data_IF_855944416590
#
_entry.id   IF_855944416590
#
_cell.length_a   1.000
_cell.length_b   1.000
_cell.length_c   1.000
_cell.angle_alpha   90.00
_cell.angle_beta   90.00
_cell.angle_gamma   90.00
#
_symmetry.space_group_name_H-M   'P 1'
#
loop_
_entity.id
_entity.type
_entity.pdbx_description
1 polymer ?
#
# COMPACT_ATOMS: atom_id res chain seq x y z
N UNK A 1 5.98 16.26 -7.87
CA UNK A 1 7.14 16.17 -7.10
C UNK A 1 8.09 16.42 -6.83
N UNK A 2 8.89 15.52 -7.75
CA UNK A 2 9.68 15.72 -8.49
C UNK A 2 10.17 16.87 -9.74
N UNK A 3 11.03 17.99 -9.69
CA UNK A 3 10.99 18.89 -9.76
C UNK A 3 10.33 20.08 -9.68
N UNK A 4 10.18 19.83 -8.46
CA UNK A 4 9.28 21.03 -7.39
C UNK A 4 8.56 21.76 -7.95
N UNK A 5 7.33 20.99 -8.98
CA UNK A 5 5.90 21.30 -9.33
C UNK A 5 6.12 22.34 -10.51
N UNK A 6 7.40 23.20 -10.57
CA UNK A 6 7.56 23.46 -12.02
C UNK A 6 8.06 22.96 -13.14
N UNK A 7 8.41 21.55 -13.25
CA UNK A 7 8.52 20.97 -14.50
C UNK A 7 7.89 19.58 -14.09
N UNK A 8 7.11 18.88 -15.41
CA UNK A 8 6.67 17.51 -15.53
C UNK A 8 8.52 16.28 -15.45
N UNK A 9 9.15 16.42 -14.56
CA UNK A 9 10.08 15.53 -14.88
C UNK A 9 9.74 13.90 -14.81
N UNK A 10 10.12 13.34 -15.66
CA UNK A 10 9.68 12.36 -16.26
C UNK A 10 10.70 11.02 -15.14
N UNK A 11 12.00 11.63 -14.93
CA UNK A 11 12.69 10.75 -13.88
C UNK A 11 12.08 10.57 -12.53
N UNK A 12 11.40 11.62 -12.31
CA UNK A 12 10.55 11.09 -11.22
C UNK A 12 10.04 9.96 -10.92
N UNK A 13 9.20 9.55 -12.23
CA UNK A 13 8.61 8.57 -12.60
C UNK A 13 9.54 6.90 -12.59
N UNK A 14 10.41 6.81 -13.30
CA UNK A 14 11.46 6.04 -13.15
C UNK A 14 12.06 5.49 -11.87
N UNK A 15 12.60 7.01 -11.14
CA UNK A 15 12.72 6.62 -9.67
C UNK A 15 11.65 5.84 -8.60
N UNK A 16 10.44 6.44 -8.90
CA UNK A 16 9.32 5.30 -8.15
C UNK A 16 9.10 4.13 -8.86
N UNK A 17 9.11 4.09 -9.85
CA UNK A 17 9.20 2.55 -10.39
C UNK A 17 9.98 1.66 -10.24
N UNK A 18 11.56 2.17 -10.41
CA UNK A 18 12.85 1.03 -9.88
C UNK A 18 12.69 0.83 -8.40
N UNK A 19 12.10 1.94 -7.31
CA UNK A 19 11.79 1.53 -6.11
C UNK A 19 11.03 0.36 -6.15
N UNK A 20 9.95 0.21 -6.53
CA UNK A 20 8.84 -1.29 -6.69
C UNK A 20 9.25 -2.05 -7.68
N UNK A 21 10.25 -2.15 -8.41
CA UNK A 21 10.87 -3.63 -9.08
C UNK A 21 12.32 -3.73 -7.82
N UNK A 22 12.84 -2.98 -7.38
CA UNK A 22 13.77 -3.11 -6.15
C UNK A 22 13.18 -4.08 -5.06
N UNK A 23 11.83 -3.89 -4.86
CA UNK A 23 11.43 -5.19 -3.66
C UNK A 23 11.14 -5.95 -4.45
N UNK A 24 10.82 -6.41 -5.94
CA UNK A 24 10.32 -7.55 -6.27
C UNK A 24 8.75 -7.37 -6.92
N UNK A 25 8.25 -6.06 -7.12
CA UNK A 25 6.92 -5.93 -7.53
C UNK A 25 7.16 -6.67 -9.14
N UNK A 26 6.18 -7.16 -9.66
CA UNK A 26 6.38 -7.08 -10.78
C UNK A 26 5.16 -6.20 -11.81
N UNK A 27 3.91 -6.30 -11.25
CA UNK A 27 2.44 -6.10 -11.99
C UNK A 27 2.85 -3.88 -11.67
N UNK A 28 3.23 -3.63 -12.34
CA UNK A 28 3.44 -1.76 -11.89
C UNK A 28 2.82 -1.14 -13.22
N UNK A 29 1.86 -0.21 -12.79
CA UNK A 29 1.26 0.33 -13.98
C UNK A 29 1.13 2.37 -13.82
N UNK A 30 1.60 2.94 -14.97
CA UNK A 30 2.01 4.06 -14.71
C UNK A 30 1.02 4.67 -15.92
N UNK A 31 0.17 5.71 -15.43
CA UNK A 31 -0.64 6.26 -16.39
C UNK A 31 -0.35 7.76 -16.61
N UNK A 32 -0.20 8.00 -17.50
CA UNK A 32 0.57 9.46 -18.07
C UNK A 32 -0.70 10.05 -19.11
N UNK A 33 -1.27 10.89 -19.14
CA UNK A 33 -1.79 11.77 -20.35
C UNK A 33 -1.38 11.45 -21.64
N UNK A 34 -1.78 11.11 -23.15
CA UNK A 34 -1.16 10.98 -24.28
C UNK A 34 -0.62 12.29 -24.66
N UNK A 35 -1.18 13.67 -24.45
CA UNK A 35 -0.57 14.61 -24.71
C UNK A 35 0.53 15.26 -24.16
N UNK A 36 1.25 14.49 -22.94
CA UNK A 36 2.83 14.43 -22.79
C UNK A 36 3.81 13.69 -23.68
N UNK A 37 3.75 12.84 -24.88
CA UNK A 37 3.97 12.45 -25.90
C UNK A 37 4.53 13.79 -26.68
N UNK A 38 3.42 14.76 -26.67
CA UNK A 38 3.71 15.77 -27.63
C UNK A 38 4.89 16.55 -27.23
N UNK A 39 5.47 17.42 -28.14
CA UNK A 39 6.96 18.20 -27.91
C UNK A 39 6.10 18.93 -26.90
N UNK A 40 7.96 19.33 -26.23
CA UNK A 40 6.93 20.50 -24.79
C UNK A 40 6.81 21.50 -25.05
N UNK A 41 5.88 22.22 -24.08
CA UNK A 41 5.77 23.69 -24.63
C UNK A 41 6.14 24.41 -23.86
N UNK A 42 6.46 25.75 -23.81
CA UNK A 42 6.64 26.96 -22.97
C UNK A 42 6.20 26.86 -21.00
N UNK A 43 4.66 26.86 -21.91
CA UNK A 43 3.53 26.88 -20.66
C UNK A 43 4.08 25.50 -19.78
N UNK A 44 3.87 23.98 -20.35
CA UNK A 44 3.84 22.49 -19.83
C UNK A 44 5.58 21.77 -20.17
N UNK A 45 6.51 22.36 -19.05
CA UNK A 45 8.00 21.89 -19.00
C UNK A 45 7.62 20.52 -19.25
N UNK A 46 8.48 19.56 -19.56
CA UNK A 46 8.67 18.40 -19.54
C UNK A 46 10.31 18.17 -19.46
N UNK A 47 10.95 17.24 -18.76
CA UNK A 47 11.96 17.05 -18.91
C UNK A 47 12.51 15.26 -18.80
N UNK A 48 13.13 15.16 -19.73
CA UNK A 48 13.28 14.08 -19.67
C UNK A 48 12.13 12.76 -20.33
N UNK A 49 11.39 13.53 -21.40
CA UNK A 49 10.27 12.58 -21.94
C UNK A 49 10.66 11.36 -22.85
N UNK A 50 11.79 10.94 -23.01
CA UNK A 50 12.44 9.17 -23.58
C UNK A 50 12.16 8.55 -22.62
N UNK A 51 12.18 8.89 -21.15
CA UNK A 51 11.31 8.03 -20.25
C UNK A 51 10.26 7.66 -20.60
N UNK A 52 9.47 8.15 -20.97
CA UNK A 52 7.91 7.91 -21.18
C UNK A 52 7.83 6.86 -22.48
N UNK A 53 8.74 6.80 -23.17
CA UNK A 53 8.85 5.97 -24.51
C UNK A 53 9.08 4.75 -23.87
N UNK A 54 10.08 4.36 -23.13
CA UNK A 54 10.79 3.62 -22.69
C UNK A 54 9.65 2.29 -21.62
N UNK A 55 9.26 3.19 -20.76
CA UNK A 55 8.01 2.56 -19.69
C UNK A 55 7.16 2.18 -20.93
N UNK A 56 6.38 2.49 -21.61
CA UNK A 56 5.68 2.31 -22.47
C UNK A 56 6.01 1.08 -23.22
N UNK A 57 7.21 0.83 -23.91
CA UNK A 57 7.44 -0.26 -24.22
C UNK A 57 7.98 -1.81 -23.48
N UNK A 58 8.07 -1.43 -22.44
CA UNK A 58 8.39 -2.08 -20.98
C UNK A 58 7.16 -2.49 -20.63
N UNK A 59 6.12 -1.89 -21.36
CA UNK A 59 4.52 -2.27 -20.80
C UNK A 59 4.01 -1.66 -19.17
N UNK A 60 4.74 -1.36 -18.84
CA UNK A 60 4.75 -0.01 -17.68
C UNK A 60 3.85 0.97 -17.79
N UNK A 61 4.04 1.84 -18.23
CA UNK A 61 3.43 3.13 -18.60
C UNK A 61 2.14 3.00 -19.97
N UNK A 62 1.13 3.16 -19.74
CA UNK A 62 0.09 3.66 -20.24
C UNK A 62 -0.46 4.69 -20.41
N UNK A 63 -0.80 5.31 -21.65
CA UNK A 63 -1.05 6.47 -22.42
C UNK A 63 -2.76 7.02 -22.01
N UNK A 64 -3.18 7.54 -20.98
CA UNK A 64 -4.74 7.43 -21.15
C UNK A 64 -4.98 8.25 -22.49
N UNK A 65 -6.33 8.19 -23.12
CA UNK A 65 -7.36 9.01 -24.12
C UNK A 65 -6.83 10.56 -24.01
N UNK A 66 -6.49 11.18 -24.92
CA UNK A 66 -6.44 12.47 -24.96
C UNK A 66 -7.22 13.11 -26.91
N UNK A 67 -7.70 14.06 -27.00
CA UNK A 67 -8.48 14.37 -28.46
C UNK A 67 -7.88 15.52 -28.55
N UNK A 68 -8.15 16.14 -29.72
CA UNK A 68 -8.46 17.74 -29.97
C UNK A 68 -9.51 17.78 -30.65
N UNK A 69 -10.62 18.48 -30.27
CA UNK A 69 -11.91 18.70 -30.36
C UNK A 69 -12.24 20.15 -31.22
N UNK A 70 -12.20 20.98 -32.31
CA UNK A 70 -12.20 21.95 -32.96
C UNK A 70 -11.36 23.05 -32.56
N UNK A 71 -9.61 21.94 -32.60
CA UNK A 71 -8.46 22.62 -32.02
C UNK A 71 -8.37 22.90 -30.37
N UNK A 72 -9.46 22.76 -29.88
CA UNK A 72 -9.32 22.21 -28.37
C UNK A 72 -9.38 21.09 -27.56
N UNK A 73 -8.05 21.31 -26.83
CA UNK A 73 -7.55 19.80 -26.20
C UNK A 73 -8.61 18.85 -25.44
N UNK A 74 -9.20 18.06 -25.46
CA UNK A 74 -10.11 17.75 -24.57
C UNK A 74 -9.42 15.90 -24.23
N UNK A 75 -9.30 16.08 -22.11
CA UNK A 75 -8.42 15.09 -22.04
C UNK A 75 -9.25 14.46 -21.68
N UNK A 76 -9.66 13.06 -21.00
CA UNK A 76 -10.13 12.44 -20.33
C UNK A 76 -9.50 12.25 -18.84
N UNK A 77 -10.27 11.78 -18.13
CA UNK A 77 -9.70 12.18 -16.66
C UNK A 77 -9.01 11.13 -16.21
N UNK A 78 -7.57 11.05 -16.04
CA UNK A 78 -6.88 10.03 -15.74
C UNK A 78 -7.07 9.35 -14.73
N UNK A 79 -7.26 9.78 -13.46
CA UNK A 79 -7.51 9.91 -11.94
C UNK A 79 -8.41 8.45 -12.28
N UNK A 80 -9.46 8.59 -12.99
CA UNK A 80 -10.74 7.43 -13.32
C UNK A 80 -10.25 6.19 -13.93
N UNK A 81 -9.09 5.81 -14.50
CA UNK A 81 -8.35 5.00 -14.77
C UNK A 81 -7.09 4.17 -14.26
N UNK A 82 -6.48 5.79 -13.04
CA UNK A 82 -5.93 4.88 -11.75
C UNK A 82 -6.41 4.35 -10.98
N UNK A 83 -7.59 4.77 -10.73
CA UNK A 83 -8.62 4.16 -9.95
C UNK A 83 -9.20 2.84 -10.03
N UNK A 84 -10.24 2.73 -11.36
CA UNK A 84 -10.78 1.39 -11.78
C UNK A 84 -9.75 0.28 -11.91
N UNK A 85 -8.41 0.65 -12.39
CA UNK A 85 -7.76 -0.28 -12.47
C UNK A 85 -6.87 -0.97 -10.77
N UNK A 86 -6.52 -0.03 -10.41
CA UNK A 86 -5.72 -0.49 -8.97
C UNK A 86 -7.44 -1.17 -8.60
N UNK A 87 -8.57 -0.91 -8.25
CA UNK A 87 -9.60 -1.46 -7.55
C UNK A 87 -9.85 -3.30 -8.38
N UNK A 88 -10.05 -2.88 -9.61
CA UNK A 88 -10.30 -4.07 -10.45
C UNK A 88 -8.61 -5.06 -10.10
N UNK A 89 -7.62 -4.75 -9.81
CA UNK A 89 -7.13 -5.58 -9.60
C UNK A 89 -6.63 -5.90 -8.04
N UNK A 90 -7.04 -5.36 -6.99
CA UNK A 90 -7.04 -4.81 -6.01
C UNK A 90 -5.81 -4.99 -5.54
N UNK A 91 -5.50 -3.67 -5.74
CA UNK A 91 -4.53 -3.23 -5.64
C UNK A 91 -3.44 -2.08 -5.08
N UNK A 92 -2.52 -0.67 -4.99
CA UNK A 92 -2.10 0.01 -4.24
C UNK A 92 -1.85 0.90 -5.50
N UNK A 93 -3.02 2.45 -4.88
CA UNK A 93 -2.17 3.99 -5.55
C UNK A 93 -1.67 4.36 -5.40
N UNK A 94 -0.58 4.68 -5.99
CA UNK A 94 0.81 5.15 -5.36
C UNK A 94 0.50 6.58 -6.18
N UNK A 95 -0.30 7.83 -4.75
CA UNK A 95 0.02 9.18 -5.50
C UNK A 95 -0.33 10.46 -4.08
N UNK A 96 -0.30 11.65 -4.26
CA UNK A 96 -0.55 12.54 -3.33
C UNK A 96 -1.56 12.79 -3.29
N UNK A 97 -2.50 12.79 -4.34
CA UNK A 97 -4.00 13.13 -4.56
C UNK A 97 -4.65 12.59 -3.47
N UNK A 98 -6.33 12.69 -3.36
CA UNK A 98 -7.03 12.26 -2.88
C UNK A 98 -8.38 11.75 -3.13
N UNK A 99 -7.93 12.15 -4.79
CA UNK A 99 -9.43 12.14 -5.64
C UNK A 99 -10.86 12.34 -4.60
N UNK A 100 -10.94 13.27 -4.11
CA UNK A 100 -12.35 13.94 -3.47
C UNK A 100 -13.42 13.80 -3.79
N UNK A 101 -13.41 14.11 -5.67
CA UNK A 101 -14.56 14.15 -6.74
C UNK A 101 -14.77 12.44 -6.73
N UNK A 102 -13.99 11.53 -7.07
CA UNK A 102 -14.10 10.43 -7.15
C UNK A 102 -14.73 9.49 -6.31
N UNK A 103 -14.32 9.77 -4.75
CA UNK A 103 -14.61 8.82 -3.77
C UNK A 103 -16.08 10.11 -3.35
N UNK A 104 -16.30 10.68 -3.54
CA UNK A 104 -18.09 11.35 -4.07
C UNK A 104 -19.21 10.55 -4.99
N UNK A 105 -18.48 10.24 -5.85
CA UNK A 105 -19.02 9.85 -6.65
C UNK A 105 -19.50 7.88 -6.30
N UNK A 106 -18.59 7.29 -5.90
CA UNK A 106 -19.24 6.55 -5.65
C UNK A 106 -18.19 5.86 -3.44
N UNK A 107 -19.06 5.14 -3.28
CA UNK A 107 -18.58 4.79 -1.97
C UNK A 107 -17.92 3.22 -2.32
N UNK A 108 -17.75 2.97 -2.32
CA UNK A 108 -16.71 1.87 -3.19
C UNK A 108 -14.88 2.26 -3.37
N UNK A 109 -15.65 3.34 -3.99
CA UNK A 109 -14.15 4.16 -4.73
C UNK A 109 -13.71 5.29 -3.05
N UNK A 110 -14.57 5.09 -2.55
CA UNK A 110 -14.11 6.57 -1.16
C UNK A 110 -13.43 5.26 -0.34
N UNK A 111 -14.03 4.17 0.01
CA UNK A 111 -13.58 3.19 1.01
C UNK A 111 -12.04 2.36 0.15
N UNK A 112 -12.01 1.86 -0.95
CA UNK A 112 -10.95 1.66 -1.66
C UNK A 112 -9.48 2.49 -1.81
N UNK A 113 -9.90 4.35 -1.39
CA UNK A 113 -8.66 5.07 -1.51
C UNK A 113 -8.07 5.32 -0.53
N UNK A 114 -9.21 5.19 0.52
CA UNK A 114 -8.76 5.67 1.62
C UNK A 114 -8.25 4.48 2.51
N UNK A 115 -7.84 3.28 1.97
CA UNK A 115 -7.23 1.99 2.44
C UNK A 115 -6.14 1.74 1.65
N UNK A 116 -6.10 2.03 0.46
CA UNK A 116 -5.17 1.94 -0.70
C UNK A 116 -3.89 2.86 -1.76
N UNK A 117 -4.57 4.02 -0.68
CA UNK A 117 -3.66 4.88 -0.98
C UNK A 117 -2.51 5.48 -0.33
N UNK A 118 -0.90 5.13 -1.00
CA UNK A 118 0.49 5.08 -0.62
C UNK A 118 0.69 6.83 -1.31
N UNK A 119 0.77 7.36 -0.40
CA UNK A 119 1.38 9.14 -0.28
C UNK A 119 2.87 8.75 -0.29
N UNK A 120 4.01 9.93 -0.98
CA UNK A 120 5.03 9.78 -0.94
C UNK A 120 5.53 11.06 -0.94
N UNK A 121 7.22 11.26 -0.32
CA UNK A 121 7.94 12.79 -0.70
C UNK A 121 9.28 12.11 -1.53
N UNK A 122 9.16 12.97 -2.13
CA UNK A 122 10.88 13.60 -3.23
C UNK A 122 11.53 14.34 -1.91
N UNK A 123 12.89 13.74 -1.35
CA UNK A 123 13.78 14.03 -0.93
C UNK A 123 15.15 14.02 -2.32
N UNK A 124 15.26 15.05 -2.82
CA UNK A 124 16.35 14.94 -4.30
C UNK A 124 15.42 14.19 -5.24
N UNK A 125 16.60 13.10 -5.52
CA UNK A 125 15.74 12.07 -6.19
C UNK A 125 15.26 10.70 -5.09
N UNK A 126 15.36 10.90 -4.61
CA UNK A 126 15.19 9.79 -3.37
C UNK A 126 13.54 9.54 -3.13
N UNK A 127 12.74 8.74 -3.73
CA UNK A 127 11.36 8.44 -3.49
C UNK A 127 11.46 8.01 -2.14
N UNK A 128 10.62 8.44 -1.46
CA UNK A 128 10.51 8.16 -0.16
C UNK A 128 8.46 7.93 0.77
N UNK A 129 8.34 6.66 0.15
CA UNK A 129 7.13 6.10 0.65
C UNK A 129 7.13 6.57 2.02
N UNK A 130 5.85 6.24 2.91
CA UNK A 130 6.17 6.45 4.93
C UNK A 130 6.07 4.99 5.37
N UNK A 131 6.63 4.48 6.14
CA UNK A 131 7.10 3.48 6.87
C UNK A 131 5.26 2.86 7.11
N UNK A 132 4.56 3.71 7.74
CA UNK A 132 3.05 4.03 8.07
C UNK A 132 1.65 4.36 7.31
N UNK A 133 1.90 3.60 6.22
CA UNK A 133 0.45 4.63 5.34
C UNK A 133 -0.19 4.93 6.01
N UNK A 134 -1.37 4.40 6.82
CA UNK A 134 -2.63 4.33 7.47
C UNK A 134 -2.17 4.83 8.45
N UNK A 135 -1.00 5.40 9.21
CA UNK A 135 -0.43 6.00 10.41
C UNK A 135 -0.10 4.67 11.32
N UNK A 136 -0.56 5.32 12.78
CA UNK A 136 0.71 4.17 13.64
C UNK A 136 -0.62 2.67 14.48
N UNK A 137 -1.85 2.74 13.85
CA UNK A 137 -2.61 2.02 13.72
C UNK A 137 -2.98 1.12 12.50
N UNK A 138 -2.34 1.61 11.58
CA UNK A 138 -2.54 1.07 10.33
C UNK A 138 -1.23 -0.10 10.15
N UNK A 139 -1.40 -0.94 9.23
CA UNK A 139 -0.30 -1.71 8.30
C UNK A 139 0.93 -1.00 8.26
N UNK A 140 2.06 -2.16 8.84
CA UNK A 140 3.22 -1.54 7.80
C UNK A 140 3.72 -1.67 6.59
N UNK A 141 4.05 -1.05 6.16
CA UNK A 141 4.56 -0.58 4.50
C UNK A 141 4.31 -1.82 3.62
N UNK A 142 5.34 -2.77 4.25
CA UNK A 142 5.80 -4.40 3.72
C UNK A 142 4.43 -5.14 3.73
N UNK A 143 3.09 -5.01 4.98
CA UNK A 143 1.82 -5.63 5.18
C UNK A 143 1.01 -4.67 3.83
N UNK A 144 0.85 -3.95 3.76
CA UNK A 144 0.40 -2.93 2.85
C UNK A 144 0.82 -2.83 1.58
N UNK A 145 1.64 -3.60 1.21
CA UNK A 145 2.12 -3.49 -0.11
C UNK A 145 1.86 -5.23 -0.48
N UNK A 146 1.48 -6.01 0.62
CA UNK A 146 1.28 -7.12 0.41
C UNK A 146 0.03 -7.68 -0.08
N UNK A 147 0.06 -8.41 -0.76
CA UNK A 147 -1.25 -9.34 -0.70
C UNK A 147 -1.57 -10.32 0.04
N UNK A 148 -0.81 -10.91 0.87
CA UNK A 148 -0.78 -11.69 1.68
C UNK A 148 -0.43 -10.69 3.42
N UNK A 149 -1.06 -10.88 3.94
CA UNK A 149 -0.65 -10.37 5.45
C UNK A 149 0.76 -10.97 5.98
N UNK A 150 1.76 -10.13 5.37
CA UNK A 150 2.80 -11.18 6.44
C UNK A 150 2.32 -10.82 8.03
N UNK A 151 1.93 -11.71 8.78
CA UNK A 151 2.02 -12.05 9.80
C UNK A 151 3.19 -11.26 10.55
N UNK A 152 3.20 -10.54 11.98
CA UNK A 152 4.04 -9.78 12.21
C UNK A 152 5.13 -11.04 12.74
N UNK A 153 6.70 -11.23 12.69
CA UNK A 153 7.13 -12.29 12.72
C UNK A 153 6.86 -11.74 14.49
N UNK A 154 6.73 -13.05 15.42
CA UNK A 154 6.74 -12.43 16.65
C UNK A 154 8.29 -12.40 16.85
N UNK A 155 8.58 -11.23 16.95
CA UNK A 155 9.78 -10.94 17.31
C UNK A 155 9.83 -10.93 19.08
N UNK A 156 9.74 -12.04 19.46
CA UNK A 156 9.89 -12.99 20.79
C UNK A 156 11.21 -12.27 21.16
N UNK A 157 11.36 -10.67 21.34
CA UNK A 157 12.76 -10.20 22.14
C UNK A 157 12.94 -10.86 23.35
N UNK A 158 13.98 -11.67 23.43
CA UNK A 158 14.65 -12.31 24.70
C UNK A 158 14.59 -11.19 26.15
N UNK A 159 14.28 -11.56 27.00
CA UNK A 159 14.16 -10.97 28.43
C UNK A 159 15.19 -10.60 28.48
N UNK A 160 15.31 -9.22 28.66
CA UNK A 160 16.59 -8.60 28.91
C UNK A 160 17.43 -8.96 30.48
N UNK A 161 16.94 -9.78 31.21
CA UNK A 161 16.87 -10.74 32.41
C UNK A 161 16.97 -12.16 32.51
N UNK A 162 16.72 -12.49 31.40
CA UNK A 162 16.61 -14.28 31.07
C UNK A 162 16.46 -15.00 32.39
N UNK A 163 16.93 -15.89 32.95
CA UNK A 163 16.78 -16.60 33.72
C UNK A 163 16.66 -16.21 34.95
N UNK A 164 16.87 -14.90 35.27
CA UNK A 164 17.03 -14.09 36.54
C UNK A 164 15.37 -13.00 36.36
N UNK A 165 15.21 -13.37 35.26
CA UNK A 165 13.68 -12.42 35.40
C UNK A 165 12.64 -12.80 36.20
N UNK A 166 12.52 -12.06 37.07
CA UNK A 166 11.03 -12.27 38.78
C UNK A 166 9.69 -11.99 37.80
N UNK A 167 9.43 -11.93 36.72
CA UNK A 167 7.84 -11.26 36.01
C UNK A 167 7.43 -12.28 35.94
N UNK A 168 7.72 -13.95 36.36
CA UNK A 168 7.13 -15.31 35.50
C UNK A 168 6.77 -15.11 34.47
N UNK A 169 5.51 -15.94 34.48
CA UNK A 169 4.67 -16.30 33.03
C UNK A 169 3.76 -14.81 32.59
N UNK A 170 4.27 -13.84 33.88
CA UNK A 170 3.40 -12.42 33.25
C UNK A 170 4.67 -11.38 32.75
N UNK A 171 5.94 -11.97 32.26
CA UNK A 171 6.86 -11.25 31.56
C UNK A 171 6.13 -11.08 30.48
N UNK A 172 6.72 -9.65 29.29
CA UNK A 172 6.33 -9.72 27.85
C UNK A 172 7.07 -10.16 26.77
N UNK A 173 8.54 -10.20 27.03
CA UNK A 173 9.54 -10.85 26.31
C UNK A 173 9.39 -12.50 26.64
N UNK A 174 10.28 -12.76 25.92
CA UNK A 174 10.48 -14.35 25.53
C UNK A 174 11.50 -14.71 26.28
N UNK A 175 11.21 -16.38 27.01
CA UNK A 175 11.95 -16.74 27.55
C UNK A 175 12.05 -18.49 27.01
N UNK A 176 13.52 -18.95 26.36
CA UNK A 176 13.25 -19.72 25.66
C UNK A 176 13.28 -21.62 26.53
N UNK A 177 13.34 -21.28 28.43
CA UNK A 177 13.62 -22.10 29.08
C UNK A 177 12.31 -22.17 29.73
N UNK A 178 10.74 -21.69 29.12
CA UNK A 178 9.92 -21.99 29.91
C UNK A 178 9.09 -22.15 28.50
N UNK A 179 7.71 -23.35 28.55
CA UNK A 179 7.16 -24.13 28.08
C UNK A 179 6.22 -22.69 27.51
N UNK A 180 5.87 -22.60 26.14
CA UNK A 180 4.61 -21.47 25.83
C UNK A 180 3.81 -21.83 25.76
N UNK A 181 3.08 -21.93 27.11
CA UNK A 181 1.77 -21.98 27.39
C UNK A 181 1.31 -20.58 26.60
N UNK A 182 0.07 -20.83 25.31
CA UNK A 182 -0.56 -19.73 24.98
C UNK A 182 -1.57 -19.61 26.26
N UNK A 183 -1.10 -18.13 26.76
CA UNK A 183 -1.71 -17.59 27.75
C UNK A 183 -3.01 -17.35 27.07
N UNK A 184 -3.97 -18.29 26.78
CA UNK A 184 -5.42 -17.23 26.80
C UNK A 184 -5.60 -16.30 27.74
N UNK A 185 -6.61 -15.48 27.17
CA UNK A 185 -6.89 -14.27 28.43
C UNK A 185 -8.06 -14.56 29.38
N UNK A 186 -8.08 -14.24 30.39
CA UNK A 186 -8.92 -13.77 30.87
C UNK A 186 -10.81 -14.39 30.78
N UNK A 187 -10.99 -13.72 29.35
CA UNK A 187 -11.98 -13.90 28.95
C UNK A 187 -12.27 -15.31 27.99
N UNK A 188 -10.84 -15.40 27.69
CA UNK A 188 -10.74 -16.90 26.45
C UNK A 188 -11.36 -17.73 27.58
N UNK A 189 -10.71 -17.96 28.63
CA UNK A 189 -10.74 -19.58 29.71
C UNK A 189 -11.75 -18.97 29.84
N UNK A 190 -12.63 -17.83 30.11
CA UNK A 190 -14.26 -17.90 30.92
C UNK A 190 -14.87 -18.10 29.82
N UNK A 191 -14.53 -18.12 28.40
CA UNK A 191 -15.70 -18.73 27.09
C UNK A 191 -15.09 -20.32 27.43
N UNK A 192 -13.93 -20.45 27.31
CA UNK A 192 -14.02 -22.14 27.16
C UNK A 192 -14.70 -22.81 28.10
N UNK A 193 -15.34 -22.49 29.21
CA UNK A 193 -15.69 -22.82 30.37
C UNK A 193 -16.87 -23.06 30.63
N UNK A 194 -17.44 -22.14 29.37
CA UNK A 194 -18.95 -22.05 29.00
C UNK A 194 -19.62 -22.87 27.71
N UNK A 195 -18.47 -23.35 27.30
CA UNK A 195 -18.57 -23.83 25.81
C UNK A 195 -18.54 -25.31 26.27
N UNK A 196 -18.89 -26.08 27.68
CA UNK A 196 -18.82 -27.30 27.34
C UNK A 196 -19.76 -27.66 27.40
N UNK A 197 -19.98 -28.47 26.35
CA UNK A 197 -21.61 -29.64 26.07
C UNK A 197 -22.08 -29.99 27.28
N UNK A 198 -23.12 -30.05 27.71
CA UNK A 198 -24.07 -30.74 28.74
C UNK A 198 -23.96 -32.23 28.39
N UNK A 199 -23.32 -33.16 28.67
CA UNK A 199 -23.11 -34.89 28.38
C UNK A 199 -24.93 -34.80 28.54
N UNK A 200 -25.16 -35.16 26.81
CA UNK A 200 -26.07 -36.45 27.21
C UNK A 200 -26.10 -38.03 27.81
N UNK A 201 -27.03 -38.15 28.92
CA UNK A 201 -27.85 -39.25 29.35
C UNK A 201 -27.19 -40.31 28.71
N UNK A 202 -26.21 -41.31 29.03
CA UNK A 202 -26.62 -42.77 28.99
C UNK A 202 -27.68 -43.29 29.86
N UNK A 203 -28.56 -43.65 29.22
CA UNK A 203 -29.15 -44.71 29.83
C UNK A 203 -29.33 -46.05 29.33
N UNK A 204 -28.83 -46.94 30.85
CA UNK A 204 -28.49 -48.50 30.63
C UNK A 204 -29.72 -49.13 30.73
N UNK A 205 -30.01 -49.77 30.52
CA UNK A 205 -31.21 -50.86 30.53
C UNK A 205 -32.82 -50.90 30.54
#
# INVERSE_FOLDING_TARGET
>A
SHGNKEVFSCWGIQLAVDWFRERGHTYIKVFVPLWRKEPPRQESPIADQHILEELEKQSILVYTPSRKVKGKRVVCYDDRYIVKVAYEKDGVIVSNDNYRDLQNENPEWKWFIEQRLLMYSFVSNRFMPPDDPLGRHGPTLSNFLSKKPVLPEPKWQLCPYGKKCTYGNKCKFYHPERPHQAQLSVADELRAKINVPLSVGKEEE
#
